data_IF_943245563253
#
_entry.id   IF_943245563253
#
_cell.length_a   1.000
_cell.length_b   1.000
_cell.length_c   1.000
_cell.angle_alpha   90.00
_cell.angle_beta   90.00
_cell.angle_gamma   90.00
#
_symmetry.space_group_name_H-M   'P 1'
#
loop_
_entity.id
_entity.type
_entity.pdbx_description
1 polymer ?
#
# COMPACT_ATOMS: atom_id res chain seq x y z
N UNK A 1 6.28 -14.56 -29.97
CA UNK A 1 6.25 -13.35 -29.83
C UNK A 1 7.56 -12.81 -29.42
N UNK A 2 8.06 -11.63 -29.34
CA UNK A 2 9.05 -11.12 -29.72
C UNK A 2 8.85 -9.59 -28.70
N UNK A 3 10.02 -9.38 -27.97
CA UNK A 3 10.01 -8.12 -26.58
C UNK A 3 9.88 -6.60 -27.53
N UNK A 4 8.64 -6.24 -26.82
CA UNK A 4 8.00 -5.23 -27.47
C UNK A 4 8.96 -3.55 -26.81
N UNK A 5 8.49 -3.14 -27.35
CA UNK A 5 9.37 -1.48 -26.71
C UNK A 5 9.02 -1.41 -25.33
N UNK A 6 8.25 -1.73 -24.48
CA UNK A 6 7.83 -1.56 -23.25
C UNK A 6 8.79 -2.57 -22.46
N UNK A 7 8.80 -3.96 -22.96
CA UNK A 7 9.79 -4.55 -22.56
C UNK A 7 11.15 -4.70 -22.45
N UNK A 8 11.68 -3.74 -23.61
CA UNK A 8 12.65 -3.15 -23.54
C UNK A 8 13.00 -1.74 -22.64
N UNK A 9 12.21 -1.17 -22.71
CA UNK A 9 11.91 -0.22 -21.73
C UNK A 9 12.08 -0.16 -20.24
N UNK A 10 11.27 -1.20 -20.03
CA UNK A 10 11.24 -2.06 -18.59
C UNK A 10 12.75 -2.85 -18.44
N UNK A 11 13.54 -3.16 -19.00
CA UNK A 11 15.00 -4.33 -18.90
C UNK A 11 15.79 -3.22 -18.64
N UNK A 12 15.65 -2.15 -19.65
CA UNK A 12 16.92 -0.85 -19.79
C UNK A 12 16.34 -0.15 -18.67
N UNK A 13 15.78 0.27 -17.92
CA UNK A 13 15.30 0.62 -16.58
C UNK A 13 15.97 0.31 -15.50
N UNK A 14 16.70 -1.03 -15.44
CA UNK A 14 17.06 -1.53 -14.32
C UNK A 14 18.52 -2.14 -15.00
N UNK A 15 18.93 -1.86 -16.12
CA UNK A 15 20.36 -2.46 -16.31
C UNK A 15 21.28 -1.09 -17.10
N UNK A 16 22.15 -0.88 -15.93
CA UNK A 16 22.95 0.40 -16.63
C UNK A 16 23.59 0.18 -17.92
N UNK A 17 23.77 1.14 -18.65
CA UNK A 17 24.21 1.32 -20.11
C UNK A 17 25.61 1.86 -20.01
N UNK A 18 26.13 1.02 -20.37
CA UNK A 18 27.65 1.03 -20.82
C UNK A 18 28.47 1.35 -22.54
N UNK A 19 28.53 2.93 -22.30
CA UNK A 19 28.55 3.00 -23.87
C UNK A 19 29.94 2.56 -24.57
N UNK A 20 31.12 2.20 -23.53
CA UNK A 20 32.46 1.87 -23.54
C UNK A 20 32.47 0.75 -22.66
N UNK A 21 33.20 -0.33 -23.42
CA UNK A 21 33.69 -1.73 -22.97
C UNK A 21 34.30 -1.70 -22.08
N UNK A 22 34.22 -2.49 -20.89
CA UNK A 22 35.01 -2.44 -19.84
C UNK A 22 34.72 -4.10 -19.79
N UNK A 23 36.32 -4.51 -18.59
CA UNK A 23 36.55 -5.49 -18.21
C UNK A 23 35.47 -6.38 -16.91
N UNK A 24 34.72 -6.93 -17.31
CA UNK A 24 33.94 -7.62 -15.93
C UNK A 24 34.90 -8.49 -15.31
N UNK A 25 35.94 -8.53 -13.73
CA UNK A 25 36.01 -8.83 -13.16
C UNK A 25 35.54 -10.32 -12.45
N UNK A 26 34.27 -10.07 -12.23
CA UNK A 26 33.44 -11.70 -11.60
C UNK A 26 33.22 -12.21 -13.24
N UNK A 27 32.84 -11.75 -14.06
CA UNK A 27 32.71 -13.04 -15.24
C UNK A 27 33.77 -13.26 -16.23
N UNK A 28 34.70 -12.64 -16.09
CA UNK A 28 36.20 -12.98 -17.28
C UNK A 28 35.92 -12.19 -18.51
N UNK A 29 34.95 -11.58 -18.91
CA UNK A 29 34.73 -11.11 -19.84
C UNK A 29 34.76 -9.09 -20.64
N UNK A 30 34.91 -9.36 -21.48
CA UNK A 30 34.70 -7.53 -21.69
C UNK A 30 33.00 -7.76 -22.16
N UNK A 31 32.68 -6.44 -21.42
CA UNK A 31 31.48 -6.50 -21.53
C UNK A 31 30.93 -4.97 -22.07
N UNK A 32 29.73 -4.47 -22.36
CA UNK A 32 29.32 -3.66 -22.96
C UNK A 32 27.62 -3.04 -23.24
N UNK A 33 27.34 -2.06 -23.57
CA UNK A 33 26.15 -1.69 -23.54
C UNK A 33 25.25 -2.35 -22.09
N UNK A 34 23.94 -3.11 -22.37
CA UNK A 34 23.22 -3.57 -20.77
C UNK A 34 23.44 -4.55 -20.97
N UNK A 35 24.92 -5.19 -20.96
CA UNK A 35 25.53 -6.77 -20.41
C UNK A 35 26.04 -7.60 -21.17
N UNK A 36 25.84 -6.61 -22.59
CA UNK A 36 26.03 -8.00 -24.04
C UNK A 36 27.89 -8.21 -23.68
N UNK A 37 27.79 -9.37 -24.38
CA UNK A 37 29.48 -10.18 -24.30
C UNK A 37 29.33 -10.79 -24.96
N UNK A 38 30.72 -10.72 -26.04
CA UNK A 38 30.63 -11.86 -27.02
C UNK A 38 32.15 -11.48 -27.79
N UNK A 39 32.48 -12.36 -28.74
CA UNK A 39 34.05 -12.29 -29.35
C UNK A 39 34.04 -10.85 -30.10
N UNK A 40 32.90 -10.07 -30.47
CA UNK A 40 32.68 -8.69 -30.73
C UNK A 40 33.26 -7.89 -29.72
N UNK A 41 33.02 -7.62 -28.38
CA UNK A 41 33.53 -6.63 -27.56
C UNK A 41 35.15 -7.37 -26.73
N UNK A 42 35.63 -5.94 -27.13
CA UNK A 42 37.11 -6.09 -27.11
C UNK A 42 37.38 -4.75 -26.30
N UNK A 43 38.60 -4.24 -25.54
CA UNK A 43 39.07 -3.29 -24.94
C UNK A 43 39.08 -1.92 -26.23
N UNK A 44 38.38 -0.92 -25.47
CA UNK A 44 38.17 0.40 -26.40
C UNK A 44 37.30 0.40 -27.19
N UNK A 45 36.82 -0.74 -27.56
CA UNK A 45 35.26 -0.92 -28.31
C UNK A 45 34.27 0.29 -27.47
N UNK A 46 33.48 1.28 -28.26
CA UNK A 46 32.63 2.36 -27.91
C UNK A 46 31.13 1.92 -29.06
N UNK A 47 30.39 1.80 -28.35
CA UNK A 47 28.76 1.55 -28.75
C UNK A 47 27.93 3.27 -28.43
N UNK A 48 26.96 3.56 -29.20
CA UNK A 48 26.19 4.59 -28.96
C UNK A 48 24.97 4.07 -28.09
N UNK A 49 24.32 4.50 -27.30
CA UNK A 49 23.01 3.55 -27.07
C UNK A 49 21.88 3.44 -27.71
N UNK A 50 21.98 3.96 -28.75
CA UNK A 50 21.11 2.85 -29.41
C UNK A 50 21.50 1.34 -30.21
N UNK A 51 23.00 1.46 -30.68
CA UNK A 51 23.54 0.38 -30.72
C UNK A 51 23.53 -0.87 -29.80
N UNK A 52 23.33 -0.43 -27.98
CA UNK A 52 23.40 -0.56 -26.93
C UNK A 52 22.01 -1.58 -27.00
N UNK A 53 21.33 -0.57 -27.29
CA UNK A 53 19.61 -1.38 -27.45
C UNK A 53 19.17 -2.35 -28.52
N UNK A 54 19.96 -2.21 -29.86
CA UNK A 54 20.13 -3.67 -30.56
C UNK A 54 20.73 -4.51 -30.26
N UNK A 55 22.04 -4.69 -29.70
CA UNK A 55 22.71 -5.46 -28.73
C UNK A 55 22.20 -6.03 -27.75
N UNK A 56 21.19 -5.76 -27.17
CA UNK A 56 20.00 -6.27 -25.69
C UNK A 56 18.98 -6.97 -26.68
N UNK A 57 18.54 -6.52 -27.77
CA UNK A 57 17.28 -6.82 -28.76
C UNK A 57 17.94 -8.50 -29.05
N UNK A 58 19.13 -8.34 -29.74
CA UNK A 58 19.63 -9.60 -29.93
C UNK A 58 20.03 -10.57 -28.55
N UNK A 59 20.30 -10.14 -27.63
CA UNK A 59 20.63 -11.17 -26.48
C UNK A 59 19.45 -11.27 -25.66
N UNK A 60 18.09 -10.89 -25.95
CA UNK A 60 17.10 -11.14 -25.72
C UNK A 60 16.26 -12.14 -26.51
N UNK A 61 16.62 -12.85 -27.38
CA UNK A 61 16.15 -13.45 -28.31
C UNK A 61 16.38 -14.95 -27.78
N UNK A 62 17.56 -15.17 -26.74
CA UNK A 62 17.64 -16.59 -26.19
C UNK A 62 16.14 -16.28 -24.98
N UNK A 63 16.11 -15.88 -24.18
CA UNK A 63 15.15 -15.64 -23.26
C UNK A 63 13.75 -15.36 -23.54
N UNK A 64 13.32 -14.93 -24.82
CA UNK A 64 12.26 -15.38 -25.56
C UNK A 64 11.92 -16.62 -26.21
N UNK A 65 12.67 -17.63 -26.55
CA UNK A 65 13.06 -18.84 -26.95
C UNK A 65 11.94 -19.50 -25.38
N UNK A 66 12.53 -19.32 -24.19
CA UNK A 66 12.16 -19.57 -23.20
C UNK A 66 10.66 -19.74 -22.57
N UNK A 67 10.30 -18.14 -22.97
CA UNK A 67 9.00 -17.52 -22.56
C UNK A 67 8.14 -18.32 -23.55
N UNK A 68 8.66 -18.20 -24.46
CA UNK A 68 7.33 -18.73 -25.99
C UNK A 68 7.28 -20.64 -26.06
N UNK A 69 7.89 -21.00 -25.12
CA UNK A 69 8.65 -22.72 -25.28
C UNK A 69 7.43 -22.93 -24.35
N UNK A 70 6.09 -23.85 -24.68
CA UNK A 70 5.03 -24.34 -24.08
C UNK A 70 5.20 -25.05 -22.84
N UNK A 71 6.70 -25.59 -22.95
CA UNK A 71 7.52 -26.78 -21.77
C UNK A 71 7.43 -25.98 -20.15
N UNK A 72 7.71 -24.56 -20.72
CA UNK A 72 8.17 -23.80 -19.28
C UNK A 72 6.89 -22.53 -19.41
N UNK A 73 5.91 -22.05 -20.19
CA UNK A 73 5.25 -21.12 -19.97
C UNK A 73 3.47 -21.87 -20.53
N UNK A 74 3.11 -23.09 -20.53
CA UNK A 74 2.14 -23.63 -20.91
C UNK A 74 1.17 -22.90 -21.16
N UNK A 75 0.52 -21.59 -20.33
CA UNK A 75 -0.46 -20.27 -21.15
C UNK A 75 -0.04 -19.36 -22.24
N UNK A 76 -1.66 -18.76 -22.70
CA UNK A 76 -1.72 -18.30 -23.73
C UNK A 76 -0.98 -16.39 -22.68
N UNK A 77 -0.06 -15.85 -23.46
CA UNK A 77 0.03 -14.59 -22.70
C UNK A 77 -0.28 -13.47 -24.17
N UNK A 78 -0.24 -12.32 -23.18
CA UNK A 78 -0.31 -11.38 -24.19
C UNK A 78 0.96 -10.81 -24.47
N UNK A 79 0.72 -9.40 -25.02
CA UNK A 79 2.69 -8.89 -25.37
C UNK A 79 3.13 -8.08 -23.80
N UNK A 80 1.98 -8.08 -23.24
CA UNK A 80 2.95 -6.99 -22.04
C UNK A 80 3.37 -7.91 -20.82
N UNK A 81 2.80 -9.31 -20.96
CA UNK A 81 2.98 -10.48 -19.94
C UNK A 81 3.92 -11.17 -20.57
N UNK A 82 4.14 -11.44 -21.81
CA UNK A 82 5.03 -11.78 -22.54
C UNK A 82 6.54 -11.14 -22.27
N UNK A 83 6.32 -9.97 -22.25
CA UNK A 83 7.36 -9.03 -22.37
C UNK A 83 7.86 -9.01 -20.82
N UNK A 84 7.35 -9.02 -20.01
CA UNK A 84 7.31 -9.04 -18.50
C UNK A 84 7.83 -10.50 -17.81
N UNK A 85 7.62 -11.40 -18.55
CA UNK A 85 7.89 -12.79 -18.56
C UNK A 85 9.62 -12.97 -19.09
N UNK A 86 9.84 -12.09 -20.12
CA UNK A 86 11.18 -12.04 -20.94
C UNK A 86 12.12 -11.30 -19.54
N UNK A 87 11.34 -9.73 -19.40
CA UNK A 87 12.51 -8.96 -18.42
C UNK A 87 12.85 -10.07 -16.66
N UNK A 88 11.74 -11.05 -16.22
CA UNK A 88 12.03 -11.28 -15.35
C UNK A 88 12.98 -12.65 -15.79
N UNK A 89 12.63 -13.24 -16.98
CA UNK A 89 13.98 -14.45 -17.08
C UNK A 89 15.43 -13.67 -17.45
N UNK A 90 15.44 -12.83 -18.12
CA UNK A 90 16.71 -12.26 -18.21
C UNK A 90 17.54 -11.99 -16.68
N UNK A 91 17.00 -11.49 -15.53
CA UNK A 91 17.56 -11.36 -14.59
C UNK A 91 17.36 -12.42 -13.65
N UNK A 92 16.62 -13.57 -13.66
CA UNK A 92 16.57 -14.38 -12.92
C UNK A 92 16.81 -16.36 -13.62
N UNK A 93 17.18 -15.78 -14.36
CA UNK A 93 17.64 -17.15 -15.65
C UNK A 93 16.04 -18.07 -15.60
N UNK A 94 16.33 -19.43 -16.72
CA UNK A 94 15.29 -20.27 -17.21
C UNK A 94 14.37 -21.15 -16.08
N UNK A 95 15.63 -21.04 -15.13
CA UNK A 95 15.34 -22.01 -13.91
C UNK A 95 14.54 -21.43 -13.08
N UNK A 96 14.24 -20.29 -12.79
CA UNK A 96 13.39 -19.74 -11.80
C UNK A 96 11.42 -19.28 -12.70
N UNK A 97 11.91 -18.90 -14.12
CA UNK A 97 11.02 -18.46 -14.82
C UNK A 97 9.87 -20.39 -14.52
N UNK A 98 10.46 -21.74 -14.85
CA UNK A 98 9.70 -22.83 -14.74
C UNK A 98 9.31 -22.89 -13.57
N UNK A 99 9.45 -21.98 -12.00
CA UNK A 99 9.50 -22.26 -11.20
C UNK A 99 8.04 -21.56 -10.91
N UNK A 100 8.70 -19.91 -11.33
CA UNK A 100 8.00 -19.04 -11.30
C UNK A 100 6.04 -19.57 -11.98
N UNK A 101 6.37 -20.23 -13.10
CA UNK A 101 4.77 -20.46 -13.80
C UNK A 101 3.87 -21.64 -13.62
N UNK A 102 5.09 -22.56 -12.75
CA UNK A 102 4.19 -24.00 -12.23
C UNK A 102 3.55 -24.08 -11.23
N UNK A 103 2.07 -24.64 -12.41
CA UNK A 103 0.72 -24.76 -11.87
C UNK A 103 -0.33 -23.36 -11.33
N UNK A 104 0.14 -22.36 -11.92
CA UNK A 104 -0.34 -21.02 -11.64
C UNK A 104 -0.77 -20.65 -12.59
N UNK A 105 -1.86 -20.02 -12.88
CA UNK A 105 -2.91 -19.09 -13.40
C UNK A 105 -1.80 -17.90 -13.47
N UNK A 106 -2.83 -16.62 -14.32
CA UNK A 106 -2.10 -15.75 -14.85
C UNK A 106 -1.69 -14.61 -13.55
N UNK A 107 -3.10 -14.63 -12.62
CA UNK A 107 -2.99 -13.79 -11.82
C UNK A 107 -2.09 -14.13 -10.44
N UNK A 108 -1.96 -15.38 -10.51
CA UNK A 108 -1.13 -15.78 -9.34
C UNK A 108 0.52 -16.05 -9.70
N UNK A 109 0.73 -15.62 -10.88
CA UNK A 109 2.26 -15.76 -11.62
C UNK A 109 2.56 -13.94 -11.24
N UNK A 110 1.43 -13.35 -11.61
CA UNK A 110 1.47 -11.61 -11.19
C UNK A 110 2.00 -11.33 -9.54
N UNK A 111 1.28 -11.78 -9.19
CA UNK A 111 1.79 -11.94 -7.48
C UNK A 111 3.03 -13.02 -6.75
N UNK A 112 3.09 -13.78 -7.34
CA UNK A 112 4.49 -14.67 -7.41
C UNK A 112 5.63 -14.30 -7.79
N UNK A 113 6.04 -13.32 -9.01
CA UNK A 113 6.71 -12.39 -9.22
C UNK A 113 7.52 -11.51 -7.65
N UNK A 114 6.92 -11.04 -6.78
CA UNK A 114 7.25 -10.20 -5.60
C UNK A 114 8.11 -10.79 -4.98
N UNK A 115 7.75 -12.86 -5.25
CA UNK A 115 8.36 -13.84 -3.83
C UNK A 115 10.04 -13.39 -4.79
N UNK A 116 9.86 -13.58 -5.90
CA UNK A 116 11.82 -12.93 -6.26
C UNK A 116 12.15 -11.98 -6.04
N UNK A 117 11.94 -11.11 -4.53
CA UNK A 117 12.97 -10.02 -3.71
C UNK A 117 13.83 -9.99 -3.25
N UNK A 118 14.66 -11.81 -3.00
CA UNK A 118 15.77 -12.31 -2.30
C UNK A 118 16.77 -12.40 -3.06
N UNK A 119 17.94 -12.58 -2.99
CA UNK A 119 19.48 -13.23 -3.04
C UNK A 119 19.98 -13.66 -1.74
N UNK A 120 20.42 -15.24 -1.95
CA UNK A 120 20.84 -15.30 -0.75
C UNK A 120 20.72 -15.38 0.07
N UNK A 121 19.12 -15.51 0.71
CA UNK A 121 17.89 -15.49 1.54
C UNK A 121 18.93 -13.85 2.56
N UNK A 122 18.69 -12.99 1.58
CA UNK A 122 18.81 -11.35 1.96
C UNK A 122 17.82 -10.84 1.20
N UNK A 123 17.13 -10.06 1.87
CA UNK A 123 15.96 -8.95 1.04
C UNK A 123 17.11 -7.83 0.64
N UNK A 124 16.60 -8.02 -1.22
CA UNK A 124 16.74 -6.88 -2.21
C UNK A 124 16.02 -5.99 -2.39
N UNK A 125 16.05 -4.28 -1.86
CA UNK A 125 15.34 -3.54 -2.39
C UNK A 125 14.95 -3.69 -3.97
N UNK A 126 16.21 -3.09 -4.70
CA UNK A 126 16.37 -3.15 -6.04
C UNK A 126 15.78 -4.53 -7.04
N UNK A 127 15.43 -5.53 -6.32
CA UNK A 127 14.73 -6.58 -6.90
C UNK A 127 13.33 -6.71 -6.62
N UNK A 128 12.87 -6.30 -5.23
CA UNK A 128 11.38 -5.76 -5.01
C UNK A 128 10.92 -4.85 -6.35
N UNK A 129 11.55 -3.63 -5.87
CA UNK A 129 11.41 -2.57 -7.36
C UNK A 129 11.33 -3.15 -8.74
N UNK A 130 12.18 -4.25 -9.02
CA UNK A 130 12.13 -5.07 -10.12
C UNK A 130 10.92 -5.47 -10.44
N UNK A 131 10.60 -6.51 -9.60
CA UNK A 131 9.10 -7.43 -9.64
C UNK A 131 7.97 -6.60 -9.35
N UNK A 132 8.12 -5.42 -8.79
CA UNK A 132 6.80 -4.36 -8.86
C UNK A 132 6.77 -3.91 -10.57
N UNK A 133 7.90 -3.41 -11.16
CA UNK A 133 7.93 -3.05 -12.11
C UNK A 133 7.42 -4.09 -13.34
N UNK A 134 8.00 -5.29 -12.95
CA UNK A 134 7.59 -6.25 -14.16
C UNK A 134 5.99 -6.87 -14.15
N UNK A 135 5.72 -6.98 -12.61
CA UNK A 135 3.72 -7.37 -12.30
C UNK A 135 3.15 -6.24 -12.85
N UNK A 136 3.63 -5.18 -12.78
CA UNK A 136 2.70 -3.99 -13.62
C UNK A 136 2.78 -4.11 -14.69
N UNK A 137 3.68 -4.15 -15.36
CA UNK A 137 3.71 -4.53 -17.02
C UNK A 137 3.08 -5.35 -17.29
N UNK A 138 3.02 -6.82 -16.54
CA UNK A 138 2.31 -8.36 -16.57
C UNK A 138 0.60 -7.89 -16.50
N UNK A 139 0.64 -6.98 -15.77
CA UNK A 139 -0.88 -6.88 -15.32
C UNK A 139 -1.25 -5.60 -16.11
N UNK A 140 -1.05 -5.19 -17.39
CA UNK A 140 -0.87 -4.16 -17.89
C UNK A 140 -2.25 -4.35 -19.15
N UNK A 141 -2.97 -4.01 -19.49
CA UNK A 141 -4.08 -4.44 -20.43
C UNK A 141 -4.40 -6.08 -20.51
N UNK A 142 -4.42 -6.43 -19.62
CA UNK A 142 -5.35 -7.53 -19.05
C UNK A 142 -6.72 -7.00 -18.86
N UNK A 143 -8.13 -7.18 -19.36
CA UNK A 143 -9.19 -6.97 -19.32
C UNK A 143 -9.60 -7.00 -17.86
N UNK A 144 -9.69 -6.34 -16.66
CA UNK A 144 -9.92 -6.47 -15.57
C UNK A 144 -8.99 -7.11 -15.03
N UNK A 145 -8.11 -6.60 -14.15
CA UNK A 145 -7.46 -7.31 -12.71
C UNK A 145 -8.34 -7.98 -12.18
N UNK A 146 -8.73 -9.09 -11.76
CA UNK A 146 -8.54 -9.29 -10.08
C UNK A 146 -8.37 -8.28 -9.60
N UNK A 147 -8.44 -6.87 -9.25
CA UNK A 147 -8.02 -5.89 -7.88
C UNK A 147 -7.67 -7.36 -6.80
N UNK A 148 -6.92 -6.65 -6.14
CA UNK A 148 -6.26 -7.81 -5.24
C UNK A 148 -7.31 -8.34 -4.52
N UNK A 149 -7.45 -9.87 -5.21
CA UNK A 149 -8.36 -10.67 -5.12
C UNK A 149 -9.42 -10.55 -4.19
N UNK A 150 -10.20 -9.99 -4.84
CA UNK A 150 -12.03 -9.86 -4.31
C UNK A 150 -12.11 -8.41 -4.44
N UNK A 151 -12.45 -7.67 -5.56
CA UNK A 151 -13.32 -6.36 -5.06
C UNK A 151 -14.09 -7.30 -3.89
N UNK A 152 -13.81 -6.13 -2.67
CA UNK A 152 -15.12 -5.64 -1.95
C UNK A 152 -16.10 -5.65 -1.73
N UNK A 153 -16.50 -6.53 -2.85
CA UNK A 153 -18.57 -6.61 -3.40
C UNK A 153 -18.50 -6.73 -0.97
N UNK A 154 -18.61 -5.32 -0.67
CA UNK A 154 -19.53 -6.12 0.55
C UNK A 154 -20.91 -6.44 -0.19
N UNK A 155 -21.23 -7.49 0.39
CA UNK A 155 -22.84 -8.11 0.16
C UNK A 155 -23.59 -6.90 0.78
N UNK A 156 -23.02 -5.99 0.56
CA UNK A 156 -24.24 -4.87 1.20
C UNK A 156 -24.93 -4.52 -0.47
N UNK A 157 -26.16 -5.48 0.03
CA UNK A 157 -27.48 -5.70 -1.10
C UNK A 157 -27.11 -4.70 -2.40
N UNK A 158 -27.33 -4.89 -3.66
CA UNK A 158 -27.70 -4.07 -4.57
C UNK A 158 -28.16 -2.81 -4.74
N UNK A 159 -28.62 -2.73 -3.45
CA UNK A 159 -29.66 -0.84 -3.24
C UNK A 159 -28.78 -0.09 -2.63
N UNK A 160 -27.40 -0.38 -2.32
CA UNK A 160 -26.63 0.89 -2.31
C UNK A 160 -26.72 1.93 -3.67
N UNK A 161 -26.75 1.48 -4.40
CA UNK A 161 -26.61 2.17 -5.89
C UNK A 161 -27.53 3.79 -5.74
N UNK A 162 -29.07 3.03 -5.14
CA UNK A 162 -30.61 4.04 -4.48
C UNK A 162 -30.02 4.71 -3.45
N UNK A 163 -29.13 4.50 -2.80
CA UNK A 163 -29.01 5.50 -1.19
C UNK A 163 -28.74 6.75 -1.39
N UNK A 164 -29.08 7.79 -1.00
CA UNK A 164 -28.50 9.14 -1.39
C UNK A 164 -26.82 9.14 -0.56
N UNK A 165 -26.35 10.32 -1.22
CA UNK A 165 -25.02 10.64 -0.32
C UNK A 165 -25.28 10.92 1.00
N UNK A 166 -24.23 10.84 1.95
CA UNK A 166 -24.54 11.10 2.98
C UNK A 166 -25.26 10.20 4.20
N UNK A 167 -25.98 9.11 3.47
CA UNK A 167 -26.99 8.34 4.33
C UNK A 167 -25.92 7.11 4.79
N UNK A 168 -26.90 6.23 5.57
CA UNK A 168 -26.37 5.18 6.27
C UNK A 168 -26.21 4.36 5.32
N UNK A 169 -25.77 2.97 4.87
CA UNK A 169 -25.40 1.62 4.86
C UNK A 169 -25.47 0.93 5.43
N UNK A 170 -24.92 0.58 6.73
CA UNK A 170 -25.10 -0.27 7.71
C UNK A 170 -24.95 0.43 9.23
N UNK A 171 -25.55 -0.71 10.03
CA UNK A 171 -25.81 -0.08 11.29
C UNK A 171 -25.99 -1.12 12.16
N UNK A 172 -24.90 -1.53 13.38
CA UNK A 172 -24.91 -2.77 13.93
C UNK A 172 -23.94 -2.49 15.11
N UNK A 173 -24.87 -3.23 16.27
CA UNK A 173 -23.88 -3.61 17.41
C UNK A 173 -22.66 -4.59 16.80
N UNK A 174 -21.35 -4.55 17.35
CA UNK A 174 -20.53 -5.63 17.30
C UNK A 174 -20.49 -6.35 18.71
N UNK A 175 -19.60 -7.43 19.36
CA UNK A 175 -20.07 -8.12 20.58
C UNK A 175 -18.65 -7.14 21.97
N UNK A 176 -18.45 -6.47 21.00
CA UNK A 176 -17.25 -5.36 21.90
C UNK A 176 -18.16 -4.49 23.04
N UNK A 177 -17.97 -4.23 24.45
CA UNK A 177 -18.65 -3.66 25.25
C UNK A 177 -18.05 -2.49 24.80
N UNK A 178 -18.53 -1.39 25.38
CA UNK A 178 -17.64 0.61 25.24
C UNK A 178 -16.16 0.40 25.19
N UNK A 179 -15.88 0.68 24.58
CA UNK A 179 -14.28 0.77 24.06
C UNK A 179 -13.48 1.97 25.13
N UNK A 180 -11.96 1.85 25.09
CA UNK A 180 -11.46 3.22 25.63
C UNK A 180 -11.60 4.12 24.62
N UNK A 181 -11.13 5.11 24.54
CA UNK A 181 -10.90 6.07 23.62
C UNK A 181 -9.50 6.31 22.67
N UNK A 182 -8.40 5.84 23.33
CA UNK A 182 -7.46 5.33 23.37
C UNK A 182 -7.44 3.86 22.13
N UNK A 183 -8.64 3.14 22.02
CA UNK A 183 -8.46 2.43 20.95
C UNK A 183 -8.49 2.58 19.83
N UNK A 184 -7.73 1.97 18.75
CA UNK A 184 -7.42 1.91 17.13
C UNK A 184 -8.38 0.98 16.82
N UNK A 185 -9.26 1.66 15.53
CA UNK A 185 -10.40 0.56 14.63
C UNK A 185 -9.49 0.49 13.34
N UNK A 186 -9.55 -0.66 12.73
CA UNK A 186 -9.61 -0.79 11.37
C UNK A 186 -10.53 -1.60 10.86
N UNK A 187 -10.71 -1.79 9.10
CA UNK A 187 -11.56 -2.63 8.86
C UNK A 187 -10.68 -3.44 7.75
N UNK A 188 -10.49 -4.82 7.15
CA UNK A 188 -9.80 -5.42 6.22
C UNK A 188 -10.12 -6.90 6.25
N UNK A 189 -9.80 -7.86 5.14
CA UNK A 189 -10.05 -8.72 5.50
C UNK A 189 -9.36 -10.11 5.72
N UNK A 190 -9.52 -10.49 7.28
CA UNK A 190 -8.15 -11.17 7.66
C UNK A 190 -8.24 -12.29 7.28
N UNK A 191 -8.96 -13.41 6.96
CA UNK A 191 -8.87 -14.49 6.18
C UNK A 191 -9.60 -15.01 5.36
N UNK A 192 -8.89 -13.75 4.38
CA UNK A 192 -9.39 -14.00 2.87
C UNK A 192 -10.80 -14.67 2.34
N UNK A 193 -11.54 -14.15 3.42
CA UNK A 193 -13.15 -15.16 2.98
C UNK A 193 -14.07 -14.10 2.00
N UNK A 194 -13.52 -12.28 2.13
CA UNK A 194 -14.61 -11.68 1.01
C UNK A 194 -15.49 -11.12 1.61
N UNK A 195 -14.90 -11.02 3.31
CA UNK A 195 -15.91 -9.96 4.05
C UNK A 195 -14.94 -9.14 4.91
N UNK A 196 -15.22 -7.98 5.37
CA UNK A 196 -14.44 -6.94 6.10
C UNK A 196 -14.84 -7.05 7.81
N UNK A 197 -13.86 -7.95 7.94
CA UNK A 197 -13.58 -8.01 9.08
C UNK A 197 -13.05 -6.52 10.27
N UNK A 198 -13.57 -6.64 11.28
CA UNK A 198 -13.28 -5.21 12.42
C UNK A 198 -11.90 -5.67 13.21
N UNK A 199 -10.48 -5.20 12.89
CA UNK A 199 -9.42 -5.11 13.90
C UNK A 199 -9.56 -3.97 14.94
N UNK A 200 -9.34 -4.68 16.30
CA UNK A 200 -9.42 -3.94 17.18
C UNK A 200 -8.44 -3.81 17.96
N UNK A 201 -7.30 -2.76 17.97
CA UNK A 201 -6.21 -2.67 18.43
C UNK A 201 -6.05 -1.83 19.85
N UNK A 202 -5.64 -2.60 21.14
CA UNK A 202 -6.16 -2.13 22.59
C UNK A 202 -4.69 -2.07 23.08
N UNK A 203 -4.33 -0.57 23.34
CA UNK A 203 -3.29 -0.13 23.54
C UNK A 203 -3.25 -0.26 25.66
N UNK A 204 -4.77 0.08 26.06
CA UNK A 204 -4.63 -0.05 27.09
C UNK A 204 -4.58 -1.07 28.30
N UNK A 205 -3.56 -2.01 27.78
CA UNK A 205 -3.04 -2.82 28.45
C UNK A 205 -1.94 -3.01 29.16
N UNK A 206 -1.28 -3.79 30.35
CA UNK A 206 -0.46 -3.45 31.02
C UNK A 206 0.90 -3.22 31.00
N UNK A 207 0.99 -4.07 29.64
CA UNK A 207 2.68 -4.62 29.35
C UNK A 207 2.80 -4.14 27.75
N UNK A 208 1.80 -4.56 26.65
CA UNK A 208 1.65 -5.10 25.35
C UNK A 208 0.57 -4.37 24.68
N UNK A 209 1.02 -4.07 23.70
CA UNK A 209 -0.41 -4.11 22.35
C UNK A 209 -1.48 -5.00 22.22
N UNK A 210 -2.06 -5.32 22.51
CA UNK A 210 -3.37 -6.32 22.01
C UNK A 210 -3.88 -6.56 20.65
N UNK A 211 -4.22 -7.26 19.59
CA UNK A 211 -4.76 -6.79 18.85
C UNK A 211 -5.88 -7.94 18.45
N UNK A 212 -7.14 -7.71 18.54
CA UNK A 212 -8.44 -8.31 18.45
C UNK A 212 -9.46 -8.39 17.16
N UNK A 213 -9.82 -9.19 16.41
CA UNK A 213 -10.27 -9.24 14.89
C UNK A 213 -11.49 -10.19 15.46
N UNK A 214 -12.60 -8.85 15.17
CA UNK A 214 -13.95 -9.62 14.56
C UNK A 214 -14.53 -10.27 13.62
N UNK A 215 -15.69 -11.10 13.60
CA UNK A 215 -15.76 -12.14 12.07
C UNK A 215 -16.66 -10.67 11.82
N UNK A 216 -16.33 -9.89 10.43
CA UNK A 216 -17.68 -9.72 9.48
C UNK A 216 -18.38 -10.44 9.02
N UNK A 217 -18.31 -11.84 8.85
CA UNK A 217 -19.39 -12.56 8.45
C UNK A 217 -20.19 -12.89 9.55
N UNK A 218 -20.07 -12.82 10.30
CA UNK A 218 -20.79 -13.07 11.68
C UNK A 218 -21.27 -11.84 12.35
N UNK A 219 -21.53 -10.64 11.68
CA UNK A 219 -21.95 -9.27 11.96
C UNK A 219 -21.28 -9.03 13.49
N UNK A 220 -19.84 -9.06 13.36
CA UNK A 220 -19.01 -9.00 14.62
C UNK A 220 -19.55 -9.20 16.08
N UNK A 221 -20.11 -10.50 15.62
CA UNK A 221 -20.40 -11.01 17.11
C UNK A 221 -19.48 -11.89 17.04
N UNK A 222 -18.53 -12.69 16.70
CA UNK A 222 -17.67 -13.56 17.27
C UNK A 222 -16.06 -12.96 17.13
N UNK A 223 -15.10 -13.29 17.50
CA UNK A 223 -13.83 -12.86 17.54
C UNK A 223 -13.02 -14.69 16.32
N UNK A 224 -12.03 -13.71 15.52
CA UNK A 224 -11.22 -14.77 14.87
C UNK A 224 -9.95 -14.15 15.37
N UNK A 225 -9.60 -13.35 16.23
CA UNK A 225 -8.50 -13.59 16.61
C UNK A 225 -8.40 -12.87 18.06
N UNK A 226 -7.51 -12.77 19.14
CA UNK A 226 -7.50 -12.31 20.00
C UNK A 226 -5.83 -12.48 20.18
N UNK A 227 -4.80 -11.54 20.63
CA UNK A 227 -3.35 -11.74 20.63
C UNK A 227 -2.72 -10.68 21.13
N UNK A 228 -1.78 -10.80 22.19
CA UNK A 228 -1.06 -9.83 22.64
C UNK A 228 0.24 -9.54 21.45
N UNK A 229 0.37 -8.54 21.53
CA UNK A 229 1.83 -8.58 20.49
C UNK A 229 3.24 -8.42 21.19
N UNK A 230 4.15 -8.74 20.46
CA UNK A 230 5.88 -7.70 21.22
C UNK A 230 5.77 -6.51 21.24
N UNK A 231 5.08 -6.11 20.88
CA UNK A 231 4.80 -4.47 20.75
C UNK A 231 4.85 -4.12 22.15
N UNK A 232 5.64 -3.58 23.08
CA UNK A 232 5.05 -2.64 24.69
C UNK A 232 4.39 -1.30 24.59
N UNK A 233 4.01 -1.09 25.32
CA UNK A 233 3.05 0.09 25.53
C UNK A 233 3.99 0.60 26.47
N UNK A 234 4.89 1.68 25.51
CA UNK A 234 6.02 2.13 26.21
C UNK A 234 5.45 3.84 26.48
N UNK A 235 6.54 4.63 27.45
CA UNK A 235 5.86 6.04 27.40
C UNK A 235 6.22 6.98 25.87
N UNK A 236 5.54 6.39 24.72
CA UNK A 236 5.63 6.94 23.56
C UNK A 236 4.07 6.91 22.95
N UNK A 237 3.74 7.96 22.02
CA UNK A 237 2.90 8.30 21.57
C UNK A 237 3.07 7.22 19.97
N UNK A 238 2.43 6.17 19.80
CA UNK A 238 2.06 5.64 18.87
C UNK A 238 0.86 6.09 17.84
N UNK A 239 0.98 6.00 16.70
CA UNK A 239 0.14 5.45 15.45
C UNK A 239 -0.29 4.64 15.34
N UNK A 240 -1.38 3.97 14.88
CA UNK A 240 -1.10 2.50 13.90
C UNK A 240 -2.15 2.89 12.21
N UNK A 241 -1.80 2.00 11.59
CA UNK A 241 -2.26 1.86 10.58
C UNK A 241 -2.37 0.35 9.86
N UNK A 242 -3.59 0.11 8.96
CA UNK A 242 -3.00 -1.68 8.41
C UNK A 242 -3.13 -1.74 7.34
N UNK A 243 -2.59 -2.87 6.86
CA UNK A 243 -1.85 -2.88 5.05
C UNK A 243 -1.16 -3.86 5.21
N UNK A 244 -1.46 -4.29 3.70
CA UNK A 244 -0.31 -5.37 3.33
C UNK A 244 0.94 -5.25 2.81
N UNK A 245 1.79 -4.95 3.74
CA UNK A 245 3.26 -4.14 3.36
C UNK A 245 4.47 -5.34 2.71
N UNK A 246 4.46 -6.53 2.60
CA UNK A 246 5.16 -7.24 2.42
C UNK A 246 4.60 -8.09 0.97
N UNK A 247 3.14 -8.00 0.45
CA UNK A 247 2.25 -8.54 -0.33
C UNK A 247 2.07 -9.92 -0.46
N UNK A 248 2.03 -10.37 1.24
CA UNK A 248 2.00 -11.65 0.95
C UNK A 248 0.12 -12.40 1.33
N UNK A 249 -0.82 -11.48 0.68
CA UNK A 249 -1.82 -11.24 0.96
C UNK A 249 -2.37 -11.36 2.58
N UNK A 250 -1.64 -10.59 3.64
CA UNK A 250 -2.42 -10.99 4.80
C UNK A 250 -2.00 -9.12 5.70
N UNK A 251 -2.86 -8.38 5.97
CA UNK A 251 -2.92 -7.43 6.17
C UNK A 251 -2.01 -7.21 7.46
N UNK A 252 -0.69 -6.17 7.50
CA UNK A 252 -0.06 -6.34 8.64
C UNK A 252 -0.01 -5.13 9.37
N UNK A 253 0.31 -5.09 10.66
CA UNK A 253 0.03 -4.17 11.30
C UNK A 253 0.98 -2.94 11.43
N UNK A 254 0.96 -1.47 11.09
CA UNK A 254 2.59 -0.19 11.22
C UNK A 254 2.13 0.30 12.60
N UNK A 255 3.19 0.49 13.42
CA UNK A 255 2.99 0.93 14.68
C UNK A 255 3.69 1.98 14.30
N UNK A 256 3.58 3.26 14.66
CA UNK A 256 4.14 4.59 14.16
C UNK A 256 4.63 5.32 15.66
N UNK A 257 5.98 4.72 15.70
CA UNK A 257 6.70 5.52 17.25
C UNK A 257 7.12 7.23 16.55
N UNK A 258 5.82 8.09 17.12
CA UNK A 258 6.73 9.61 16.83
C UNK A 258 6.94 10.00 17.55
N UNK A 259 7.37 9.64 19.11
CA UNK A 259 8.48 10.46 19.99
C UNK A 259 9.20 10.04 20.85
N UNK A 260 9.90 9.91 21.98
CA UNK A 260 10.55 9.36 22.52
C UNK A 260 11.87 7.75 21.94
N UNK A 261 12.10 8.41 20.65
CA UNK A 261 13.39 7.87 19.92
C UNK A 261 14.60 8.16 20.34
N UNK A 262 14.98 7.03 19.77
CA UNK A 262 16.93 7.18 20.09
C UNK A 262 17.46 8.68 19.28
N UNK A 263 17.51 8.68 17.92
CA UNK A 263 17.63 9.16 16.51
C UNK A 263 16.31 10.61 16.70
N UNK A 264 15.89 10.98 17.73
CA UNK A 264 14.81 12.05 17.36
C UNK A 264 14.33 12.15 15.81
N UNK A 265 14.06 11.18 15.40
CA UNK A 265 13.46 10.74 13.83
C UNK A 265 12.26 9.74 14.51
N UNK A 266 11.21 9.95 13.57
CA UNK A 266 9.60 8.86 13.43
C UNK A 266 9.85 7.29 13.17
N UNK A 267 9.38 6.37 13.90
CA UNK A 267 9.71 4.88 13.38
C UNK A 267 9.09 4.65 13.16
N UNK A 268 9.12 3.54 12.13
CA UNK A 268 8.23 2.55 11.91
C UNK A 268 8.13 1.50 11.94
N UNK A 269 7.09 0.64 12.80
CA UNK A 269 7.72 -0.86 13.33
C UNK A 269 6.40 -1.57 12.38
N UNK A 270 6.51 -2.64 11.94
CA UNK A 270 5.50 -3.85 11.60
C UNK A 270 5.12 -5.32 11.95
N UNK A 271 4.37 -5.15 12.26
CA UNK A 271 4.22 -6.46 12.88
C UNK A 271 3.16 -7.59 11.91
N UNK A 272 3.60 -8.60 11.53
CA UNK A 272 3.21 -9.49 10.24
C UNK A 272 1.79 -10.23 10.86
N UNK A 273 0.59 -9.95 9.87
CA UNK A 273 -0.72 -10.53 9.61
C UNK A 273 -0.44 -12.07 9.81
N UNK A 274 0.64 -12.35 8.84
CA UNK A 274 0.22 -13.61 9.00
C UNK A 274 1.42 -14.66 9.72
N UNK A 275 2.20 -13.80 11.15
CA UNK A 275 2.12 -14.64 12.19
C UNK A 275 1.37 -14.25 13.32
N UNK A 276 -0.05 -13.94 12.88
CA UNK A 276 -1.25 -13.13 14.07
C UNK A 276 0.04 -12.37 14.90
N UNK A 277 0.25 -11.07 14.49
CA UNK A 277 1.03 -10.01 14.93
C UNK A 277 1.76 -10.28 16.06
N UNK A 278 2.37 -11.61 16.26
CA UNK A 278 3.71 -12.36 16.92
C UNK A 278 5.37 -11.91 16.19
N UNK A 279 5.22 -11.65 14.97
CA UNK A 279 6.69 -11.13 14.65
C UNK A 279 6.94 -9.68 13.79
N UNK A 280 7.95 -8.84 14.54
CA UNK A 280 8.06 -7.65 13.50
C UNK A 280 8.85 -8.16 11.97
N UNK A 281 8.28 -7.67 11.15
CA UNK A 281 8.96 -8.04 10.07
C UNK A 281 9.48 -6.50 9.11
N UNK A 282 9.86 -5.47 10.03
CA UNK A 282 10.60 -4.16 9.83
C UNK A 282 10.52 -3.27 11.33
N UNK A 283 11.59 -2.70 11.01
CA UNK A 283 11.55 -2.00 12.09
C UNK A 283 12.96 -0.96 11.78
N UNK A 284 12.25 0.63 11.70
CA UNK A 284 13.54 1.32 11.14
C UNK A 284 12.70 2.46 11.32
N UNK A 285 14.17 3.71 11.99
CA UNK A 285 13.66 5.66 11.44
C UNK A 285 13.28 5.52 10.46
N UNK A 286 12.42 6.73 9.91
CA UNK A 286 12.50 7.01 8.50
C UNK A 286 13.05 8.60 8.32
N UNK A 287 12.58 9.27 7.89
CA UNK A 287 13.54 10.68 7.13
C UNK A 287 12.68 11.78 8.11
N UNK A 288 11.40 11.49 8.82
CA UNK A 288 10.77 12.66 9.22
C UNK A 288 11.36 12.16 10.73
N UNK A 289 10.97 14.17 11.44
CA UNK A 289 11.56 14.05 12.93
C UNK A 289 10.61 13.58 13.44
N UNK A 290 10.84 13.52 14.72
CA UNK A 290 9.34 12.66 15.92
C UNK A 290 8.77 14.39 15.66
N UNK A 291 7.18 13.37 15.92
CA UNK A 291 6.20 14.47 15.60
C UNK A 291 5.31 14.51 16.68
N UNK A 292 4.18 15.06 16.69
CA UNK A 292 3.37 15.27 18.24
C UNK A 292 1.63 14.62 17.71
N UNK A 293 1.18 15.11 18.51
CA UNK A 293 -0.34 14.76 18.59
C UNK A 293 -1.49 15.68 17.63
N UNK A 294 -0.54 16.50 17.15
CA UNK A 294 -1.45 17.46 16.36
C UNK A 294 -0.64 16.90 14.77
N UNK A 295 -0.96 15.58 14.51
CA UNK A 295 -0.53 14.81 13.04
C UNK A 295 -1.38 13.21 12.99
N UNK A 296 -1.77 12.91 12.17
CA UNK A 296 -2.14 11.65 11.81
C UNK A 296 -1.55 11.00 10.22
N UNK A 297 -1.35 9.61 10.70
CA UNK A 297 -0.30 8.56 10.22
C UNK A 297 -1.87 8.08 9.31
N UNK A 298 -1.72 7.69 7.91
CA UNK A 298 -1.67 6.77 6.96
C UNK A 298 -1.05 5.93 6.09
N UNK A 299 -1.14 4.63 5.46
CA UNK A 299 -0.87 4.17 4.40
C UNK A 299 -1.27 3.81 3.39
N UNK A 300 -0.43 3.82 2.31
CA UNK A 300 -1.52 3.86 1.12
C UNK A 300 -0.69 3.71 -0.36
N UNK A 301 -0.65 2.87 -1.42
CA UNK A 301 0.07 3.32 -2.60
C UNK A 301 -0.28 4.69 -2.91
N UNK A 302 0.48 5.52 -3.17
CA UNK A 302 0.15 6.99 -3.70
C UNK A 302 0.50 6.99 -5.03
N UNK A 303 1.57 6.37 -5.80
CA UNK A 303 2.26 6.64 -7.05
C UNK A 303 1.85 5.41 -7.97
N UNK A 304 0.48 4.40 -7.28
CA UNK A 304 0.43 3.41 -7.92
C UNK A 304 1.78 2.49 -8.14
N UNK A 305 2.73 1.99 -7.18
CA UNK A 305 3.70 1.34 -7.85
C UNK A 305 3.75 -0.04 -7.10
N UNK A 306 2.47 -0.15 -6.13
CA UNK A 306 1.77 -1.12 -5.69
C UNK A 306 2.96 -1.11 -4.41
N UNK A 307 3.73 -0.62 -3.82
CA UNK A 307 4.10 -0.55 -2.60
C UNK A 307 3.44 0.54 -1.48
N UNK A 308 3.22 0.53 -0.18
CA UNK A 308 2.40 1.07 0.50
C UNK A 308 3.72 2.10 0.74
N UNK A 309 3.24 3.33 0.77
CA UNK A 309 3.50 4.96 1.48
C UNK A 309 2.58 5.10 2.50
N UNK A 310 3.82 6.19 3.31
CA UNK A 310 3.49 6.60 4.86
C UNK A 310 3.51 8.01 4.35
N UNK A 311 1.43 8.16 4.77
CA UNK A 311 1.04 9.78 4.68
C UNK A 311 0.92 9.93 6.20
N UNK A 312 2.12 10.90 6.14
CA UNK A 312 2.03 12.13 7.16
C UNK A 312 1.23 13.34 6.91
N UNK A 313 0.68 13.30 8.08
CA UNK A 313 -0.54 14.72 8.29
C UNK A 313 -0.37 15.23 8.96
N UNK A 314 -0.01 17.03 8.79
CA UNK A 314 0.25 17.96 9.86
C UNK A 314 -0.93 18.72 10.50
N UNK A 315 -1.78 18.80 10.47
CA UNK A 315 -2.68 19.42 11.25
C UNK A 315 -2.42 20.84 11.45
N UNK A 316 -1.56 21.06 12.31
CA UNK A 316 -1.52 22.61 12.69
C UNK A 316 -0.36 22.83 13.46
N UNK A 317 0.41 24.23 13.51
CA UNK A 317 1.43 24.34 14.23
C UNK A 317 2.33 23.80 13.34
N UNK A 318 2.45 24.07 12.09
CA UNK A 318 3.28 23.95 10.94
C UNK A 318 3.98 25.27 10.06
N UNK A 319 4.21 26.42 10.81
CA UNK A 319 4.36 27.57 10.12
C UNK A 319 3.63 28.17 9.08
N UNK A 320 3.20 26.78 8.27
CA UNK A 320 2.30 27.41 6.64
C UNK A 320 1.22 27.97 6.83
N UNK A 321 0.20 27.62 8.03
CA UNK A 321 -0.94 27.89 8.55
C UNK A 321 -1.94 26.91 7.76
N UNK A 322 -1.45 25.93 7.46
CA UNK A 322 -2.36 25.06 7.14
C UNK A 322 -1.66 24.08 6.64
N UNK A 323 -2.81 22.89 6.55
CA UNK A 323 -3.00 21.21 6.65
C UNK A 323 -1.83 21.26 5.58
N UNK A 324 -0.68 20.44 5.88
CA UNK A 324 0.37 19.57 5.39
C UNK A 324 0.73 18.86 5.07
N UNK A 325 0.49 17.93 4.20
CA UNK A 325 1.00 16.42 3.47
C UNK A 325 2.18 15.82 3.38
N UNK A 326 2.39 15.22 3.87
CA UNK A 326 4.42 14.83 3.69
C UNK A 326 4.38 13.24 3.01
N UNK A 327 4.53 12.91 2.21
CA UNK A 327 4.57 11.08 2.14
C UNK A 327 5.43 10.35 1.80
N UNK A 328 6.06 9.58 2.44
CA UNK A 328 7.27 9.06 2.52
C UNK A 328 7.18 7.74 1.32
N UNK A 329 8.59 7.60 0.87
CA UNK A 329 8.16 6.75 -0.12
C UNK A 329 9.27 5.14 0.77
N UNK A 330 7.55 4.57 0.61
CA UNK A 330 7.70 2.69 0.63
C UNK A 330 8.81 1.93 0.27
N UNK A 331 8.87 2.71 -1.15
CA UNK A 331 10.17 2.07 -1.90
C UNK A 331 11.35 2.09 -1.18
N UNK A 332 11.93 2.55 -0.90
CA UNK A 332 12.94 2.99 -0.05
C UNK A 332 12.93 3.25 1.44
N UNK A 333 12.24 2.33 1.98
CA UNK A 333 11.58 2.07 3.37
C UNK A 333 11.59 3.68 4.71
N UNK A 334 10.95 4.39 3.55
CA UNK A 334 10.37 5.53 4.14
C UNK A 334 12.07 6.50 4.81
N UNK A 335 12.64 6.59 3.29
CA UNK A 335 13.75 7.42 3.61
C UNK A 335 13.89 8.50 2.70
N UNK A 336 12.78 8.88 1.98
CA UNK A 336 12.74 10.23 1.19
C UNK A 336 11.45 10.34 0.96
N UNK A 337 10.99 11.79 0.71
CA UNK A 337 9.59 11.83 0.31
C UNK A 337 8.99 11.96 -1.49
N UNK A 338 7.95 11.09 -1.52
CA UNK A 338 7.35 11.94 -2.70
C UNK A 338 6.97 12.99 -2.87
N UNK A 339 6.24 13.62 -1.73
CA UNK A 339 5.58 14.59 -1.79
C UNK A 339 5.85 15.19 -0.30
N UNK A 340 5.80 16.64 -0.26
CA UNK A 340 6.41 17.94 0.75
C UNK A 340 5.55 19.18 0.77
N UNK A 341 4.17 19.38 1.33
CA UNK A 341 3.26 20.11 0.35
C UNK A 341 2.59 20.48 1.51
N UNK A 342 1.73 21.67 1.19
CA UNK A 342 0.73 22.21 2.10
C UNK A 342 -0.78 21.73 1.22
N UNK A 343 -1.66 21.71 2.00
CA UNK A 343 -3.29 21.52 1.16
C UNK A 343 -3.88 22.59 1.07
N UNK A 344 -5.37 22.53 0.49
CA UNK A 344 -5.97 23.81 0.32
C UNK A 344 -6.67 24.02 1.44
N UNK A 345 -6.96 23.20 2.77
CA UNK A 345 -7.02 22.69 3.78
C UNK A 345 -6.09 23.79 4.81
N UNK A 346 -6.94 25.21 5.43
CA UNK A 346 -6.53 25.72 6.66
C UNK A 346 -5.75 25.09 7.61
N UNK A 347 -4.84 25.12 8.48
CA UNK A 347 -4.90 24.73 10.06
C UNK A 347 -5.61 23.95 10.94
N UNK A 348 -6.31 22.77 10.69
CA UNK A 348 -7.28 21.82 11.76
C UNK A 348 -6.75 21.22 12.88
N UNK A 349 -7.52 21.04 13.73
CA UNK A 349 -7.53 20.65 14.82
C UNK A 349 -8.19 19.17 15.06
N UNK A 350 -8.48 18.86 16.92
CA UNK A 350 -8.90 17.67 16.99
C UNK A 350 -10.20 17.86 16.90
N UNK A 351 -10.48 18.11 15.93
CA UNK A 351 -11.96 18.28 15.35
C UNK A 351 -12.12 17.29 14.04
N UNK A 352 -11.20 17.34 13.25
CA UNK A 352 -10.83 16.87 12.44
C UNK A 352 -10.01 15.21 12.65
N UNK A 353 -10.69 14.51 11.33
CA UNK A 353 -9.85 13.23 11.53
C UNK A 353 -9.38 12.93 9.85
N UNK A 354 -8.66 12.14 9.63
CA UNK A 354 -8.04 11.86 8.38
C UNK A 354 -7.66 10.42 7.83
N UNK A 355 -8.41 9.62 6.86
CA UNK A 355 -8.00 8.77 6.02
C UNK A 355 -7.57 8.88 5.08
N UNK A 356 -6.97 7.53 4.29
CA UNK A 356 -6.87 7.58 3.01
C UNK A 356 -6.80 6.65 1.98
N UNK A 357 -7.83 6.75 1.06
CA UNK A 357 -8.44 5.62 -0.11
C UNK A 357 -8.56 6.34 -1.64
N UNK A 358 -9.48 5.80 -2.43
CA UNK A 358 -9.51 6.32 -3.86
C UNK A 358 -11.14 6.51 -3.99
N UNK A 359 -11.19 7.45 -3.88
CA UNK A 359 -12.51 8.40 -4.07
C UNK A 359 -12.93 8.47 -5.69
N UNK A 360 -11.74 8.98 -6.30
CA UNK A 360 -11.32 8.84 -7.72
C UNK A 360 -11.21 8.26 -8.15
N UNK A 361 -11.82 7.36 -9.23
CA UNK A 361 -10.34 6.38 -10.11
C UNK A 361 -9.30 7.51 -10.89
N UNK A 362 -7.82 7.02 -10.19
CA UNK A 362 -6.95 7.54 -10.56
C UNK A 362 -5.77 6.82 -9.68
N UNK A 363 -4.54 7.14 -10.15
CA UNK A 363 -3.34 6.44 -9.87
C UNK A 363 -2.73 6.77 -8.00
N UNK A 364 -3.22 8.28 -7.75
CA UNK A 364 -2.67 8.65 -6.61
C UNK A 364 -4.10 8.45 -5.35
N UNK A 365 -3.84 8.09 -4.53
CA UNK A 365 -4.80 7.90 -3.08
C UNK A 365 -5.43 9.78 -3.07
N UNK A 366 -6.59 9.42 -2.65
CA UNK A 366 -7.49 10.38 -2.17
C UNK A 366 -7.26 10.88 -0.53
N UNK A 367 -7.01 11.96 0.36
CA UNK A 367 -7.25 12.15 1.56
C UNK A 367 -9.13 12.63 1.78
N UNK A 368 -9.65 11.84 2.54
CA UNK A 368 -10.82 11.96 3.32
C UNK A 368 -10.59 12.67 4.49
N UNK A 369 -11.48 14.05 4.83
CA UNK A 369 -10.67 14.96 6.31
C UNK A 369 -12.52 15.34 6.59
N UNK A 370 -12.18 14.33 7.79
CA UNK A 370 -13.80 14.04 8.34
C UNK A 370 -13.87 15.67 9.33
N UNK A 371 -14.93 16.33 9.09
CA UNK A 371 -14.68 17.44 10.30
C UNK A 371 -15.79 16.70 11.25
N UNK A 372 -15.91 16.60 12.52
CA UNK A 372 -16.31 16.20 13.38
C UNK A 372 -17.45 16.99 13.48
N UNK A 373 -16.97 17.86 14.06
CA UNK A 373 -18.01 19.34 14.89
C UNK A 373 -17.57 20.81 13.86
N UNK A 374 -18.88 21.35 13.74
CA UNK A 374 -19.25 22.58 13.11
C UNK A 374 -19.32 23.67 14.12
N UNK A 375 -18.44 24.73 13.88
CA UNK A 375 -18.48 25.73 14.59
C UNK A 375 -19.96 26.96 14.10
N UNK A 376 -20.61 27.01 15.22
CA UNK A 376 -21.75 28.26 14.62
C UNK A 376 -22.50 27.61 13.38
N UNK A 377 -22.40 26.34 13.60
CA UNK A 377 -23.23 26.14 12.22
C UNK A 377 -25.27 25.97 12.75
N UNK A 378 -26.04 25.71 12.05
CA UNK A 378 -27.37 25.32 12.07
C UNK A 378 -27.59 23.86 12.16
N UNK A 379 -26.65 23.07 11.44
CA UNK A 379 -26.78 21.66 11.24
C UNK A 379 -25.85 21.38 12.01
N UNK A 380 -25.87 20.36 13.05
CA UNK A 380 -25.25 19.79 13.84
C UNK A 380 -25.05 18.71 13.06
N UNK A 381 -24.20 18.42 12.20
CA UNK A 381 -23.79 17.06 11.79
C UNK A 381 -22.10 17.06 11.27
N UNK A 382 -22.10 15.29 11.24
CA UNK A 382 -20.37 15.16 10.63
C UNK A 382 -19.98 15.32 8.74
N UNK A 383 -19.12 16.54 8.62
CA UNK A 383 -18.87 17.02 7.28
C UNK A 383 -17.84 16.00 6.59
N UNK A 384 -17.58 15.67 5.44
CA UNK A 384 -16.41 15.29 4.96
C UNK A 384 -16.35 15.62 3.58
N UNK A 385 -14.82 15.87 3.55
CA UNK A 385 -14.17 16.71 2.23
C UNK A 385 -13.30 15.67 1.73
N UNK A 386 -12.86 16.22 0.37
CA UNK A 386 -12.18 14.91 0.10
C UNK A 386 -11.24 15.37 -0.85
N UNK A 387 -9.97 15.83 -0.25
CA UNK A 387 -8.74 16.34 -0.99
C UNK A 387 -8.75 15.66 -2.24
N UNK A 388 -8.51 15.82 -3.42
CA UNK A 388 -7.93 15.58 -4.73
C UNK A 388 -6.36 14.86 -4.95
N UNK A 389 -5.58 13.60 -4.79
CA UNK A 389 -4.64 13.00 -5.09
C UNK A 389 -3.89 13.33 -6.23
N UNK A 390 -4.59 13.44 -7.23
CA UNK A 390 -4.19 13.68 -8.77
C UNK A 390 -3.41 15.28 -8.88
N UNK A 391 -4.08 16.41 -7.85
CA UNK A 391 -3.76 17.89 -7.72
C UNK A 391 -2.37 17.94 -6.58
N UNK A 392 -2.28 16.69 -6.05
CA UNK A 392 -1.52 17.00 -4.76
C UNK A 392 -1.92 17.80 -4.05
N UNK A 393 -3.37 17.41 -3.77
CA UNK A 393 -4.33 17.84 -2.46
C UNK A 393 -4.22 19.84 -2.72
N UNK A 394 -4.04 20.14 -3.70
CA UNK A 394 -4.28 21.45 -3.91
C UNK A 394 -5.67 22.11 -3.93
N UNK A 395 -6.57 20.83 -4.49
CA UNK A 395 -8.12 20.94 -4.57
C UNK A 395 -8.65 20.16 -3.75
N UNK A 396 -10.48 20.37 -3.61
CA UNK A 396 -11.62 19.12 -3.05
C UNK A 396 -11.36 18.68 -4.79
N UNK A 397 -11.86 17.38 -3.95
CA UNK A 397 -12.47 15.99 -4.96
C UNK A 397 -14.25 15.99 -4.68
N UNK A 398 -14.71 16.31 -3.45
CA UNK A 398 -15.77 16.42 -3.27
C UNK A 398 -16.15 16.74 -1.69
N UNK A 399 -16.84 17.79 -1.52
CA UNK A 399 -17.52 17.66 0.00
C UNK A 399 -18.98 17.14 -0.08
N UNK A 400 -19.55 16.86 1.45
CA UNK A 400 -20.46 16.88 1.51
C UNK A 400 -20.85 16.29 3.15
N UNK A 401 -22.06 17.38 3.53
CA UNK A 401 -23.09 16.74 5.23
C UNK A 401 -23.28 15.39 5.23
N UNK A 402 -23.25 14.53 6.03
CA UNK A 402 -23.88 13.48 6.20
C UNK A 402 -24.54 13.55 6.89
N UNK A 403 -25.70 12.45 7.03
CA UNK A 403 -26.88 12.14 8.42
C UNK A 403 -26.25 11.52 9.60
N UNK A 404 -24.67 11.71 10.13
CA UNK A 404 -24.01 10.90 10.89
C UNK A 404 -23.94 12.78 11.82
N UNK A 405 -24.67 12.45 13.27
CA UNK A 405 -24.40 14.22 14.20
C UNK A 405 -23.14 14.23 14.63
N UNK A 406 -23.23 15.43 14.70
CA UNK A 406 -21.68 16.05 15.52
C UNK A 406 -20.63 14.90 16.23
N UNK A 407 -19.98 14.51 15.63
CA UNK A 407 -18.58 13.73 16.59
C UNK A 407 -17.68 13.79 17.05
N UNK A 408 -17.02 12.78 18.02
CA UNK A 408 -15.92 13.50 19.03
C UNK A 408 -14.99 12.78 18.81
N UNK A 409 -14.31 12.61 20.09
CA UNK A 409 -12.84 11.15 20.30
C UNK A 409 -13.26 10.46 20.71
N UNK A 410 -14.55 10.11 20.73
CA UNK A 410 -15.08 8.44 20.95
C UNK A 410 -15.66 7.60 19.70
N UNK A 411 -14.80 8.28 18.30
CA UNK A 411 -14.97 8.19 17.03
C UNK A 411 -14.18 8.31 16.61
N UNK A 412 -13.72 6.51 15.65
CA UNK A 412 -12.92 6.43 14.21
C UNK A 412 -13.34 6.26 13.09
N UNK A 413 -12.54 6.48 11.93
CA UNK A 413 -13.13 6.82 11.03
C UNK A 413 -12.59 6.03 9.77
N UNK A 414 -12.75 5.50 8.91
CA UNK A 414 -12.07 4.34 8.08
C UNK A 414 -12.54 4.57 6.87
N UNK A 415 -12.21 5.35 5.83
CA UNK A 415 -12.92 5.37 4.58
C UNK A 415 -12.22 3.75 3.44
N UNK A 416 -13.36 3.40 2.95
CA UNK A 416 -13.02 2.21 2.24
C UNK A 416 -13.91 2.85 0.55
N UNK A 417 -13.39 3.14 -0.33
CA UNK A 417 -13.56 3.82 -1.95
C UNK A 417 -14.72 5.12 -1.43
N UNK A 418 -16.03 4.51 -1.76
CA UNK A 418 -17.19 5.78 -1.74
C UNK A 418 -17.72 5.28 -0.74
N UNK A 419 -17.85 4.47 0.35
CA UNK A 419 -18.43 4.67 2.01
C UNK A 419 -17.10 5.17 2.96
N UNK A 420 -17.85 5.52 4.12
CA UNK A 420 -16.95 6.07 5.27
C UNK A 420 -17.46 4.98 6.25
N UNK A 421 -16.64 4.40 7.02
CA UNK A 421 -17.20 3.78 8.06
C UNK A 421 -16.80 3.87 9.52
N UNK A 422 -17.39 4.06 10.06
CA UNK A 422 -17.48 4.96 11.74
C UNK A 422 -17.56 3.84 12.68
N UNK A 423 -16.87 3.51 12.99
CA UNK A 423 -16.90 3.17 15.02
C UNK A 423 -16.93 4.00 15.55
N UNK A 424 -18.28 3.91 16.64
CA UNK A 424 -18.66 4.24 18.03
C UNK A 424 -18.21 3.57 18.94
N UNK A 425 -16.89 3.97 20.04
CA UNK A 425 -16.68 3.56 20.62
C UNK A 425 -17.60 3.50 21.86
N UNK A 426 -18.10 4.53 22.23
CA UNK A 426 -19.19 4.71 23.43
C UNK A 426 -20.76 4.92 22.84
N UNK A 427 -21.12 3.72 21.83
CA UNK A 427 -22.63 3.24 21.64
C UNK A 427 -23.74 3.65 22.22
N UNK A 428 -24.44 4.01 22.09
CA UNK A 428 -25.54 4.26 22.60
C UNK A 428 -26.47 2.68 23.43
N UNK A 429 -26.38 1.55 22.39
CA UNK A 429 -26.27 -0.08 23.14
C UNK A 429 -25.72 0.01 24.08
N UNK A 430 -24.93 0.39 25.04
CA UNK A 430 -23.50 -0.46 25.74
C UNK A 430 -22.80 -0.58 24.94
N UNK A 431 -22.70 -1.38 23.83
CA UNK A 431 -21.56 -1.81 22.46
C UNK A 431 -20.89 -0.91 21.95
N UNK A 432 -19.96 -1.10 21.24
CA UNK A 432 -18.61 -0.79 20.24
C UNK A 432 -20.00 -1.45 19.25
N UNK A 433 -20.13 0.28 18.54
CA UNK A 433 -21.02 0.17 17.12
C UNK A 433 -20.09 -0.09 15.53
N UNK A 434 -20.70 -0.21 14.55
CA UNK A 434 -20.46 0.08 13.57
C UNK A 434 -21.13 0.72 12.51
N UNK A 435 -21.01 1.66 11.95
CA UNK A 435 -21.93 1.78 10.56
C UNK A 435 -21.23 2.69 9.39
N UNK A 436 -22.07 2.15 8.58
CA UNK A 436 -21.34 2.86 7.48
C UNK A 436 -22.01 3.91 6.46
N UNK A 437 -21.70 5.24 5.54
CA UNK A 437 -22.28 6.21 5.18
C UNK A 437 -21.68 6.26 4.07
N UNK A 438 -23.11 6.45 2.67
CA UNK A 438 -21.99 6.51 1.45
C UNK A 438 -21.63 8.35 0.95
N UNK A 439 -20.31 8.30 0.99
CA UNK A 439 -19.40 9.27 0.66
C UNK A 439 -19.74 10.06 -0.83
#
# INVERSE_FOLDING_TARGET
MRTSQNGINLITSFEGCHTKAYYDKFGGKWTIGYGHTGDDVYDGKVITKAEAEELLKQDLIRFEKYVNNKQYVPLQLNQNQFDALVSFTYNTGQGNLKKLVAGRDLPQIANELLEYKYSKKKFLKGLLRRRTEERKLFLTGTISLPQPTKKYELKINDSISNIPIGDFTLHMDTILERTPNNSFFFLGDYNNNGYLDLYYIKTACPEYVEVHVLNGQKNYKEFLLQVQTPLKEEEADFDYCLGDYNHDGFLDLFCIKKNNTSKKLTEVHILSGKSNFKEFIFQKETALHETNNYSKFCVGDYNGDGILDLFYISKQNNGSKKTEVHILKGCDEYQSFHLHGTTVLEETNDDWDFGVSNYISGRNKDIYCIKKRIENGNNKCTEVHILNGSTNYSDFAFQTQTKLHETDETFDFYPINKQLFVISKQGASNFTEIHALKV
#
